data_IF_724947171163
#
_entry.id   IF_724947171163
#
_cell.length_a   1.000
_cell.length_b   1.000
_cell.length_c   1.000
_cell.angle_alpha   90.00
_cell.angle_beta   90.00
_cell.angle_gamma   90.00
#
_symmetry.space_group_name_H-M   'P 1'
#
loop_
_entity.id
_entity.type
_entity.pdbx_description
1 polymer ?
#
# COMPACT_ATOMS: atom_id res chain seq x y z
N UNK A 1 42.52 40.39 0.64
CA UNK A 1 41.41 41.66 1.59
C UNK A 1 39.71 40.91 1.10
N UNK A 2 39.71 40.85 -0.53
CA UNK A 2 38.04 40.87 -1.24
C UNK A 2 37.71 39.32 -0.86
N UNK A 3 38.61 38.43 -1.09
CA UNK A 3 38.47 37.06 -0.89
C UNK A 3 37.57 36.59 0.57
N UNK A 4 38.77 36.83 1.69
CA UNK A 4 38.18 36.80 2.92
C UNK A 4 36.93 37.53 3.34
N UNK A 5 36.58 38.38 2.87
CA UNK A 5 34.97 39.12 2.71
C UNK A 5 33.76 38.38 2.03
N UNK A 6 34.18 37.88 0.92
CA UNK A 6 33.31 37.22 0.58
C UNK A 6 32.99 35.85 1.28
N UNK A 7 34.07 34.82 1.60
CA UNK A 7 33.57 33.91 2.78
C UNK A 7 33.07 34.09 3.68
N UNK A 8 33.01 35.77 4.52
CA UNK A 8 32.63 35.20 5.39
C UNK A 8 31.06 35.88 5.48
N UNK A 9 30.79 36.68 4.07
CA UNK A 9 29.20 37.08 3.75
C UNK A 9 28.83 35.44 3.51
N UNK A 10 29.71 34.55 2.75
CA UNK A 10 28.77 32.82 2.27
C UNK A 10 28.54 32.48 3.65
N UNK A 11 29.14 32.37 4.49
CA UNK A 11 28.98 31.39 5.82
C UNK A 11 27.74 32.46 6.71
N UNK A 12 27.78 33.56 6.62
CA UNK A 12 26.48 34.33 7.25
C UNK A 12 25.15 34.34 6.49
N UNK A 13 25.10 33.87 5.22
CA UNK A 13 23.68 33.50 4.29
C UNK A 13 23.63 31.94 4.51
N UNK A 14 24.64 31.40 4.92
CA UNK A 14 24.07 29.66 5.33
C UNK A 14 23.49 29.63 6.88
N UNK A 15 24.10 30.54 7.64
CA UNK A 15 23.65 29.95 9.59
C UNK A 15 22.05 30.92 9.37
N UNK A 16 21.52 31.81 8.63
CA UNK A 16 20.70 32.27 8.59
C UNK A 16 18.97 31.55 8.00
N UNK A 17 19.56 30.75 7.45
CA UNK A 17 18.85 30.01 6.53
C UNK A 17 17.93 29.09 7.85
N UNK A 18 18.73 28.92 8.68
CA UNK A 18 18.13 27.50 9.91
C UNK A 18 16.95 28.15 10.88
N UNK A 19 16.23 28.51 10.33
CA UNK A 19 14.81 29.18 11.50
C UNK A 19 13.92 28.95 11.08
N UNK A 20 13.17 28.22 10.22
CA UNK A 20 12.09 27.61 9.99
C UNK A 20 11.52 27.13 11.03
N UNK A 21 10.22 27.92 11.63
CA UNK A 21 9.41 27.05 12.67
C UNK A 21 8.79 25.82 11.99
N UNK A 22 9.59 24.33 12.42
CA UNK A 22 8.96 22.92 12.11
C UNK A 22 7.40 22.73 12.48
N UNK A 23 6.44 23.39 11.69
CA UNK A 23 5.17 23.06 12.07
C UNK A 23 5.28 21.76 12.27
N UNK A 24 5.06 21.37 13.21
CA UNK A 24 4.27 19.36 13.46
C UNK A 24 3.38 19.28 12.75
N UNK A 25 3.91 18.01 11.98
CA UNK A 25 3.05 17.74 10.65
C UNK A 25 1.67 17.50 11.74
N UNK A 26 0.23 17.48 11.12
CA UNK A 26 -0.51 17.17 11.85
C UNK A 26 -0.94 15.52 11.64
N UNK A 27 -0.42 15.08 13.34
CA UNK A 27 -0.66 13.16 13.22
C UNK A 27 -2.10 13.28 12.59
N UNK A 28 -1.96 12.02 11.58
CA UNK A 28 -3.13 11.79 10.65
C UNK A 28 -3.88 11.35 11.59
N UNK A 29 -5.05 12.01 12.44
CA UNK A 29 -6.04 11.59 13.23
C UNK A 29 -7.02 10.31 12.29
N UNK A 30 -6.59 9.16 12.02
CA UNK A 30 -7.82 7.99 11.55
C UNK A 30 -9.08 8.18 12.34
N UNK A 31 -10.24 8.14 11.41
CA UNK A 31 -11.36 8.31 12.17
C UNK A 31 -11.34 7.31 12.62
N UNK A 32 -11.67 7.00 13.83
CA UNK A 32 -12.28 5.78 14.91
C UNK A 32 -13.10 5.03 13.94
N UNK A 33 -12.77 3.45 13.66
CA UNK A 33 -13.06 2.13 12.88
C UNK A 33 -14.38 2.28 13.88
N UNK A 34 -15.49 2.53 13.22
CA UNK A 34 -16.91 2.09 13.92
C UNK A 34 -16.94 0.96 13.83
N UNK A 35 -16.83 0.58 15.09
CA UNK A 35 -17.00 -0.92 15.62
C UNK A 35 -18.88 -1.00 15.71
N UNK A 36 -19.11 -1.69 14.51
CA UNK A 36 -20.20 -2.45 13.85
C UNK A 36 -20.30 -3.73 14.93
N UNK A 37 -20.98 -3.31 16.44
CA UNK A 37 -21.35 -4.41 17.17
C UNK A 37 -22.58 -4.57 16.38
N UNK A 38 -22.82 -5.90 15.92
CA UNK A 38 -23.85 -6.28 15.43
C UNK A 38 -24.24 -7.94 16.51
N UNK A 39 -25.65 -7.16 17.29
CA UNK A 39 -26.09 -8.20 18.20
C UNK A 39 -26.60 -8.98 16.83
N UNK A 40 -25.99 -9.98 16.85
CA UNK A 40 -26.47 -11.47 16.05
C UNK A 40 -27.38 -11.82 17.27
N UNK A 41 -28.83 -11.91 17.24
CA UNK A 41 -29.40 -12.16 18.00
C UNK A 41 -30.59 -12.97 16.96
N UNK A 42 -30.61 -14.57 17.35
CA UNK A 42 -31.31 -15.09 16.36
C UNK A 42 -32.40 -15.35 16.87
N UNK A 43 -33.54 -14.56 16.67
CA UNK A 43 -34.82 -14.81 16.47
C UNK A 43 -34.88 -15.70 15.13
N UNK A 44 -35.37 -16.91 15.35
CA UNK A 44 -35.51 -18.04 14.18
C UNK A 44 -37.20 -18.00 14.53
N UNK A 45 -37.76 -17.11 13.66
CA UNK A 45 -39.61 -17.03 13.15
C UNK A 45 -39.72 -18.09 11.81
N UNK A 46 -40.16 -19.30 11.89
CA UNK A 46 -40.29 -20.50 10.98
C UNK A 46 -40.92 -19.50 9.25
N UNK A 47 -40.56 -19.19 7.95
CA UNK A 47 -40.96 -19.38 7.11
C UNK A 47 -41.51 -20.44 6.78
N UNK A 48 -42.67 -21.08 6.10
CA UNK A 48 -42.89 -22.01 5.76
C UNK A 48 -42.40 -22.20 4.14
N UNK A 49 -41.46 -23.62 4.20
CA UNK A 49 -40.87 -24.04 2.75
C UNK A 49 -41.66 -24.88 1.65
N UNK A 50 -42.08 -23.86 0.38
CA UNK A 50 -42.45 -24.20 -0.60
C UNK A 50 -41.68 -25.83 -1.25
N UNK A 51 -42.13 -26.69 -1.51
CA UNK A 51 -41.62 -27.80 -1.24
C UNK A 51 -41.19 -28.13 -2.91
N UNK A 52 -40.23 -27.95 -3.40
CA UNK A 52 -39.60 -28.66 -4.55
C UNK A 52 -38.85 -28.81 -5.49
N UNK A 53 -38.62 -30.55 -6.02
CA UNK A 53 -38.63 -31.21 -6.29
C UNK A 53 -37.08 -31.18 -6.87
N UNK A 54 -36.25 -31.87 -5.82
CA UNK A 54 -34.78 -32.58 -5.80
C UNK A 54 -34.55 -33.34 -7.60
N UNK A 55 -33.77 -32.48 -8.01
CA UNK A 55 -32.68 -32.45 -9.35
C UNK A 55 -31.69 -32.89 -8.94
N UNK A 56 -31.12 -33.66 -8.71
CA UNK A 56 -29.65 -34.13 -8.45
C UNK A 56 -28.51 -33.10 -8.59
N UNK A 57 -28.12 -32.29 -8.12
CA UNK A 57 -26.80 -31.42 -7.88
C UNK A 57 -25.88 -32.18 -8.25
N UNK A 58 -25.41 -31.62 -9.05
CA UNK A 58 -23.96 -32.73 -9.44
C UNK A 58 -22.85 -32.34 -8.42
N UNK A 59 -21.88 -33.31 -8.07
CA UNK A 59 -21.12 -33.13 -6.98
C UNK A 59 -20.21 -32.60 -7.17
N UNK A 60 -20.09 -31.31 -6.34
CA UNK A 60 -18.91 -30.46 -6.75
C UNK A 60 -17.59 -31.18 -6.18
N UNK A 61 -16.66 -31.82 -7.28
CA UNK A 61 -15.36 -31.93 -6.77
C UNK A 61 -15.13 -31.10 -5.73
N UNK A 62 -13.85 -31.74 -4.90
CA UNK A 62 -13.40 -31.41 -4.14
C UNK A 62 -12.52 -30.03 -4.65
N UNK A 63 -12.40 -29.21 -4.29
CA UNK A 63 -11.22 -28.00 -4.16
C UNK A 63 -9.91 -28.43 -4.06
N UNK A 64 -9.42 -28.99 -4.61
CA UNK A 64 -8.14 -29.25 -5.12
C UNK A 64 -7.58 -28.13 -3.94
N UNK A 65 -7.05 -28.63 -2.59
CA UNK A 65 -6.05 -28.01 -1.70
C UNK A 65 -5.46 -26.79 -2.28
N UNK A 66 -5.67 -25.69 -1.98
CA UNK A 66 -4.40 -24.35 -3.16
C UNK A 66 -3.37 -25.08 -1.81
N UNK A 67 -2.35 -24.62 -3.16
CA UNK A 67 -0.34 -24.70 -2.51
C UNK A 67 -0.63 -23.43 -1.65
N UNK A 68 -0.17 -23.88 -0.46
CA UNK A 68 0.15 -23.02 1.09
C UNK A 68 1.03 -21.83 0.31
N UNK A 69 0.72 -20.97 -0.67
CA UNK A 69 1.56 -20.19 -1.18
C UNK A 69 2.09 -18.96 -0.14
N UNK A 70 0.70 -18.76 1.22
CA UNK A 70 1.77 -17.82 2.06
C UNK A 70 2.38 -19.09 3.44
N UNK A 71 3.04 -19.78 2.43
CA UNK A 71 3.67 -20.59 3.43
C UNK A 71 5.36 -20.72 2.70
N UNK A 72 5.21 -20.15 1.36
CA UNK A 72 6.37 -20.03 0.47
C UNK A 72 7.01 -19.35 0.79
N UNK A 73 8.89 -19.73 0.93
CA UNK A 73 9.91 -18.67 1.29
C UNK A 73 9.87 -17.80 0.30
N UNK A 74 9.93 -17.72 -0.70
CA UNK A 74 9.64 -16.81 -2.03
C UNK A 74 9.37 -15.74 -1.72
N UNK A 75 7.77 -16.09 -1.58
CA UNK A 75 6.68 -15.18 -1.68
C UNK A 75 6.74 -14.57 -0.12
N UNK A 76 6.99 -14.72 1.04
CA UNK A 76 7.17 -14.01 1.75
C UNK A 76 8.77 -13.25 1.82
N UNK A 77 10.12 -13.89 1.24
CA UNK A 77 10.94 -12.80 0.63
C UNK A 77 10.52 -11.79 -0.20
N UNK A 78 9.21 -12.20 -0.99
CA UNK A 78 9.25 -10.69 -2.05
C UNK A 78 8.18 -9.80 -0.86
N UNK A 79 7.41 -10.38 0.14
CA UNK A 79 5.78 -9.75 0.70
C UNK A 79 7.66 -8.50 1.48
N UNK A 80 8.72 -9.07 2.44
CA UNK A 80 9.78 -8.41 3.01
C UNK A 80 10.19 -7.65 2.06
N UNK A 81 10.77 -8.20 0.81
CA UNK A 81 11.69 -6.87 0.35
C UNK A 81 10.01 -5.65 -0.33
N UNK A 82 9.38 -6.27 -0.64
CA UNK A 82 8.32 -5.06 -1.19
C UNK A 82 8.28 -3.75 0.29
N UNK A 83 8.08 -4.70 1.37
CA UNK A 83 7.78 -3.63 2.67
C UNK A 83 9.00 -2.61 2.66
N UNK A 84 10.29 -3.02 2.65
CA UNK A 84 11.18 -2.81 2.40
C UNK A 84 11.37 -1.48 1.97
N UNK A 85 11.00 -1.71 0.57
CA UNK A 85 10.99 -0.59 -0.40
C UNK A 85 10.26 0.19 -0.29
N UNK A 86 8.72 -0.03 0.24
CA UNK A 86 7.86 0.97 0.51
C UNK A 86 8.17 2.15 2.00
N UNK A 87 8.82 1.44 2.96
CA UNK A 87 9.22 1.54 4.66
C UNK A 87 10.00 2.76 3.83
N UNK A 88 11.94 2.40 3.20
CA UNK A 88 12.72 3.29 2.84
C UNK A 88 12.20 3.93 2.15
N UNK A 89 11.23 4.39 1.15
CA UNK A 89 11.54 4.71 0.14
C UNK A 89 12.30 4.22 -1.35
N UNK A 90 12.89 3.05 -1.36
CA UNK A 90 13.58 2.55 -2.49
C UNK A 90 13.44 2.31 -3.74
N UNK A 91 13.07 3.39 -4.22
CA UNK A 91 12.67 3.16 -5.94
C UNK A 91 13.87 2.31 -6.66
N UNK A 92 14.80 1.81 -6.66
CA UNK A 92 15.36 0.84 -6.97
C UNK A 92 15.15 -0.49 -6.69
N UNK A 93 14.94 -0.69 -5.54
CA UNK A 93 14.23 -1.77 -4.89
C UNK A 93 12.50 -2.35 -5.80
N UNK A 94 11.84 -1.48 -5.17
CA UNK A 94 10.40 -1.61 -5.73
C UNK A 94 10.63 -1.63 -7.64
N UNK A 95 11.36 -1.33 -8.11
CA UNK A 95 11.37 -1.28 -9.63
C UNK A 95 12.04 -2.74 -10.03
N UNK A 96 12.60 -3.38 -9.21
CA UNK A 96 13.26 -4.95 -9.88
C UNK A 96 12.29 -6.04 -8.84
N UNK A 97 11.07 -5.40 -8.67
CA UNK A 97 10.14 -6.18 -7.74
C UNK A 97 9.00 -6.13 -8.68
N UNK A 98 9.01 -5.57 -9.95
CA UNK A 98 7.53 -5.49 -10.99
C UNK A 98 7.84 -6.15 -12.02
N UNK A 99 6.63 -6.56 -12.38
CA UNK A 99 7.48 -7.48 -13.73
C UNK A 99 7.34 -6.73 -14.74
N UNK A 100 8.00 -7.55 -15.58
CA UNK A 100 8.05 -7.12 -17.28
C UNK A 100 7.14 -6.26 -17.61
N UNK A 101 5.34 -7.08 -17.13
CA UNK A 101 4.11 -6.77 -17.71
C UNK A 101 3.66 -5.14 -16.99
N UNK A 102 4.30 -4.90 -15.61
CA UNK A 102 4.00 -3.76 -15.55
C UNK A 102 3.68 -3.98 -13.85
N UNK A 103 3.16 -2.98 -13.23
CA UNK A 103 2.37 -3.02 -11.93
C UNK A 103 1.31 -2.24 -12.15
N UNK A 104 0.10 -2.62 -11.70
CA UNK A 104 -1.06 -1.87 -12.32
C UNK A 104 -1.31 -0.91 -10.27
N UNK A 105 -1.46 0.77 -10.50
CA UNK A 105 -1.29 1.28 -9.40
C UNK A 105 -3.03 1.98 -9.99
N UNK A 106 -3.76 2.24 -8.73
CA UNK A 106 -4.92 2.37 -8.83
C UNK A 106 -5.29 3.50 -7.56
N UNK A 107 -6.18 4.51 -7.87
CA UNK A 107 -6.22 5.02 -6.57
C UNK A 107 -7.47 4.22 -6.05
N UNK A 108 -7.77 4.24 -4.34
CA UNK A 108 -8.54 3.47 -4.18
C UNK A 108 -9.89 4.32 -3.87
N UNK A 109 -10.70 3.36 -4.34
CA UNK A 109 -12.36 3.78 -4.67
C UNK A 109 -12.44 3.99 -5.76
N UNK A 110 -12.29 4.92 -6.92
CA UNK A 110 -12.53 5.07 -7.81
C UNK A 110 -11.66 5.31 -8.91
N UNK A 111 -10.29 5.36 -8.82
CA UNK A 111 -9.10 5.29 -9.69
C UNK A 111 -9.43 4.87 -11.44
N UNK A 112 -8.90 5.46 -11.80
CA UNK A 112 -8.76 4.25 -13.04
C UNK A 112 -7.40 3.31 -13.10
N UNK A 113 -6.96 2.20 -13.35
CA UNK A 113 -5.85 1.32 -13.61
C UNK A 113 -4.43 1.99 -14.55
N UNK A 114 -3.81 2.51 -13.68
CA UNK A 114 -2.64 3.26 -14.26
C UNK A 114 -1.53 1.88 -14.52
N UNK A 115 -1.02 1.51 -15.09
CA UNK A 115 -0.02 0.76 -15.47
C UNK A 115 1.50 1.47 -15.41
N UNK A 116 2.30 0.85 -14.38
CA UNK A 116 3.53 1.75 -14.20
C UNK A 116 4.45 0.23 -14.51
N UNK A 117 5.64 1.27 -15.45
CA UNK A 117 6.73 -0.18 -15.89
C UNK A 117 7.68 0.11 -15.19
N UNK A 118 8.42 -0.89 -14.79
CA UNK A 118 9.57 -0.66 -13.44
C UNK A 118 10.23 0.16 -13.65
N UNK A 119 10.90 1.16 -14.68
CA UNK A 119 11.49 2.35 -14.70
C UNK A 119 10.61 3.36 -14.34
N UNK A 120 9.14 3.50 -14.33
CA UNK A 120 8.19 4.12 -13.46
C UNK A 120 7.81 4.52 -11.76
N UNK A 121 8.03 2.74 -12.07
CA UNK A 121 7.41 2.43 -10.60
C UNK A 121 8.92 2.90 -9.67
N UNK A 122 10.17 3.13 -10.35
CA UNK A 122 11.37 3.72 -9.80
C UNK A 122 11.11 5.26 -9.23
N UNK A 123 10.66 5.58 -10.39
CA UNK A 123 10.54 7.25 -9.56
C UNK A 123 9.10 7.94 -8.93
N UNK A 124 8.31 6.89 -8.31
CA UNK A 124 7.47 6.60 -7.13
C UNK A 124 8.49 7.53 -5.92
N UNK A 125 9.28 6.83 -5.50
CA UNK A 125 10.11 7.19 -4.60
C UNK A 125 11.45 7.79 -4.79
N UNK A 126 11.70 8.35 -5.93
CA UNK A 126 12.88 8.84 -6.58
C UNK A 126 12.49 10.80 -6.67
N UNK A 127 10.95 11.05 -7.30
CA UNK A 127 10.64 12.36 -7.42
C UNK A 127 10.98 13.22 -6.21
N UNK A 128 10.96 14.76 -6.59
CA UNK A 128 11.52 15.40 -6.08
C UNK A 128 9.58 16.39 -6.05
N UNK A 129 9.12 16.22 -6.87
CA UNK A 129 8.02 16.85 -7.57
C UNK A 129 6.58 16.52 -7.19
#
# INVERSE_FOLDING_TARGET
>A
MKRTLLSALLIAVLLSGCSLPSAASPTPTWPAVPTLGVPFTETATPIPLPVDSFTPVPTLTPISAAPTICTDPKVVALLDSLKVSILDANGALLSSLVSPQGMEVRYFRNGAVIMYTPEQAKFLFETTY
#
